data_IF_617663983652
#
_entry.id   IF_617663983652
#
_cell.length_a   1.000
_cell.length_b   1.000
_cell.length_c   1.000
_cell.angle_alpha   90.00
_cell.angle_beta   90.00
_cell.angle_gamma   90.00
#
_symmetry.space_group_name_H-M   'P 1'
#
loop_
_entity.id
_entity.type
_entity.pdbx_description
1 polymer ?
#
# COMPACT_ATOMS: atom_id res chain seq x y z
N UNK A 1 5.21 -1.15 -29.35
CA UNK A 1 5.26 -0.50 -27.90
C UNK A 1 6.56 -1.48 -27.57
N UNK A 2 7.61 -1.30 -27.44
CA UNK A 2 8.97 -2.12 -27.54
C UNK A 2 8.66 -2.13 -25.47
N UNK A 3 8.86 -3.20 -24.72
CA UNK A 3 9.01 -3.40 -23.21
C UNK A 3 10.82 -3.36 -22.98
N UNK A 4 10.97 -2.69 -22.63
CA UNK A 4 12.37 -2.59 -22.29
C UNK A 4 12.64 -4.01 -20.90
N UNK A 5 13.56 -4.44 -21.56
CA UNK A 5 13.84 -5.68 -20.44
C UNK A 5 14.44 -4.95 -19.02
N UNK A 6 13.22 -4.76 -18.11
CA UNK A 6 14.51 -4.41 -16.55
C UNK A 6 14.97 -5.72 -16.07
N UNK A 7 16.00 -5.86 -16.32
CA UNK A 7 16.55 -6.99 -15.47
C UNK A 7 18.20 -7.13 -16.18
N UNK A 8 18.69 -6.19 -16.53
CA UNK A 8 20.93 -6.09 -16.60
C UNK A 8 21.16 -5.34 -15.74
N UNK A 9 21.20 -4.90 -14.75
CA UNK A 9 21.95 -4.34 -13.65
C UNK A 9 23.57 -4.88 -13.03
N UNK A 10 24.23 -4.88 -13.10
CA UNK A 10 25.37 -5.55 -12.73
C UNK A 10 25.53 -5.63 -11.17
N UNK A 11 25.95 -6.17 -10.95
CA UNK A 11 26.20 -6.52 -9.10
C UNK A 11 26.14 -4.96 -8.32
N UNK A 12 27.79 -4.47 -8.64
CA UNK A 12 27.85 -3.10 -8.75
C UNK A 12 26.43 -2.08 -8.68
N UNK A 13 26.26 -1.75 -10.01
CA UNK A 13 24.92 -1.17 -10.07
C UNK A 13 23.83 -1.01 -9.09
N UNK A 14 23.94 -2.37 -8.54
CA UNK A 14 22.52 -2.43 -7.98
C UNK A 14 22.93 -2.36 -6.20
N UNK A 15 24.51 -2.08 -5.96
CA UNK A 15 24.77 -2.05 -4.78
C UNK A 15 24.82 -0.41 -4.78
N UNK A 16 24.72 0.09 -5.58
CA UNK A 16 25.28 1.56 -6.21
C UNK A 16 23.54 2.11 -5.55
N UNK A 17 22.50 1.61 -6.53
CA UNK A 17 21.29 1.64 -6.20
C UNK A 17 20.85 1.76 -4.73
N UNK A 18 21.17 0.72 -4.01
CA UNK A 18 20.45 0.29 -2.91
C UNK A 18 20.91 1.53 -1.63
N UNK A 19 22.12 1.85 -1.99
CA UNK A 19 23.06 2.73 -1.16
C UNK A 19 22.62 4.25 -1.39
N UNK A 20 21.76 4.21 -2.40
CA UNK A 20 21.11 5.93 -2.27
C UNK A 20 20.08 5.94 -2.27
N UNK A 21 19.24 4.70 -2.29
CA UNK A 21 18.05 4.43 -1.17
C UNK A 21 17.76 4.60 -0.42
N UNK A 22 18.88 3.98 0.32
CA UNK A 22 18.94 4.29 1.76
C UNK A 22 19.44 5.64 2.09
N UNK A 23 20.03 5.97 1.60
CA UNK A 23 20.63 7.83 1.41
C UNK A 23 19.30 8.63 1.58
N UNK A 24 18.68 8.50 0.53
CA UNK A 24 17.11 8.90 0.35
C UNK A 24 16.00 9.17 1.35
N UNK A 25 16.07 7.75 2.06
CA UNK A 25 15.24 6.88 3.10
C UNK A 25 15.63 7.79 4.34
N UNK A 26 16.47 7.96 4.41
CA UNK A 26 17.11 8.33 6.04
C UNK A 26 16.89 9.64 6.15
N UNK A 27 17.23 10.57 4.65
CA UNK A 27 17.38 12.10 4.63
C UNK A 27 15.55 12.49 4.40
N UNK A 28 14.39 11.38 4.24
CA UNK A 28 13.00 11.74 4.14
C UNK A 28 12.66 11.27 6.01
N UNK A 29 12.96 10.33 6.52
CA UNK A 29 13.12 10.06 7.84
C UNK A 29 13.32 11.99 8.72
N UNK A 30 15.01 12.06 8.20
CA UNK A 30 15.01 13.13 8.93
C UNK A 30 13.88 14.72 8.69
N UNK A 31 13.71 14.51 7.72
CA UNK A 31 12.88 15.65 7.07
C UNK A 31 11.42 15.31 7.93
N UNK A 32 11.09 14.30 7.90
CA UNK A 32 9.45 14.10 8.92
C UNK A 32 9.79 14.64 9.86
N UNK A 33 10.88 13.75 10.61
CA UNK A 33 11.35 13.49 12.31
C UNK A 33 11.18 15.30 12.45
N UNK A 34 11.29 16.42 11.59
CA UNK A 34 11.24 17.76 12.45
C UNK A 34 9.76 18.34 11.53
N UNK A 35 8.98 17.36 11.79
CA UNK A 35 7.35 17.82 11.74
C UNK A 35 7.09 17.86 13.37
N UNK A 36 6.20 19.08 13.92
CA UNK A 36 5.41 19.03 15.32
C UNK A 36 4.49 17.63 15.37
N UNK A 37 4.76 16.86 14.47
CA UNK A 37 3.53 15.88 14.47
C UNK A 37 3.91 14.04 13.94
N UNK A 38 4.14 13.24 14.37
CA UNK A 38 4.30 12.08 13.58
C UNK A 38 2.87 11.53 12.63
N UNK A 39 2.49 11.22 11.61
CA UNK A 39 1.71 10.33 10.93
C UNK A 39 1.98 9.23 10.48
N UNK A 40 1.33 7.92 9.81
CA UNK A 40 1.21 6.93 9.10
C UNK A 40 -0.15 6.79 8.16
N UNK A 41 0.08 6.02 7.64
CA UNK A 41 -1.42 5.92 6.92
C UNK A 41 -1.39 4.71 6.24
N UNK A 42 -2.91 4.24 5.99
CA UNK A 42 -2.82 3.24 4.73
C UNK A 42 -3.34 4.13 3.32
N UNK A 43 -3.93 2.93 2.68
CA UNK A 43 -4.83 3.29 1.54
C UNK A 43 -6.12 3.92 1.67
N UNK A 44 -6.59 3.57 2.62
CA UNK A 44 -7.68 4.08 3.24
C UNK A 44 -8.10 4.93 4.50
N UNK A 45 -7.00 5.39 4.64
CA UNK A 45 -6.76 6.81 6.16
C UNK A 45 -5.60 7.14 6.58
N UNK A 46 -5.47 7.85 7.50
CA UNK A 46 -4.51 8.95 8.00
C UNK A 46 -4.51 8.92 9.66
N UNK A 47 -3.47 8.36 9.78
CA UNK A 47 -3.60 8.65 11.19
C UNK A 47 -2.60 9.55 12.09
N UNK A 48 -2.51 10.43 12.38
CA UNK A 48 -1.68 11.29 13.00
C UNK A 48 -1.50 11.49 14.68
N UNK A 49 -0.26 11.62 15.00
CA UNK A 49 -0.18 12.15 16.44
C UNK A 49 0.91 13.26 16.56
N UNK A 50 0.35 14.27 17.30
CA UNK A 50 0.46 15.56 17.80
C UNK A 50 1.60 15.30 19.61
N UNK A 51 2.49 15.54 19.70
CA UNK A 51 2.37 15.67 21.13
C UNK A 51 2.24 17.06 21.75
N UNK A 52 1.52 16.34 22.97
CA UNK A 52 1.08 18.20 23.28
C UNK A 52 1.80 18.39 24.69
N UNK A 53 1.65 19.03 25.96
CA UNK A 53 2.24 19.18 27.03
C UNK A 53 1.36 18.71 28.04
N UNK A 54 2.30 17.95 29.22
CA UNK A 54 1.39 17.04 29.91
C UNK A 54 -0.11 17.69 30.42
N UNK A 55 -0.78 17.02 30.90
CA UNK A 55 -2.23 17.54 31.62
C UNK A 55 -3.07 18.61 30.81
N UNK A 56 -2.64 18.25 28.84
CA UNK A 56 -3.73 18.83 28.31
C UNK A 56 -5.08 17.99 28.16
N UNK A 57 -6.22 18.62 28.25
CA UNK A 57 -7.44 18.09 27.90
C UNK A 57 -8.30 18.81 26.74
N UNK A 58 -8.95 18.28 26.53
CA UNK A 58 -9.99 18.52 25.03
C UNK A 58 -10.09 20.09 25.04
N UNK A 59 -10.78 20.32 26.29
CA UNK A 59 -11.22 21.92 26.87
C UNK A 59 -10.02 22.90 26.42
N UNK A 60 -9.16 22.64 26.63
CA UNK A 60 -7.96 23.27 26.39
C UNK A 60 -7.15 23.38 24.91
N UNK A 61 -7.56 22.88 24.02
CA UNK A 61 -7.33 22.10 22.52
C UNK A 61 -8.48 23.05 21.57
N UNK A 62 -8.46 24.05 20.53
CA UNK A 62 -8.75 24.42 19.36
C UNK A 62 -8.76 23.30 18.35
N UNK A 63 -9.21 22.74 17.48
CA UNK A 63 -9.17 21.57 16.76
C UNK A 63 -10.29 21.55 15.82
N UNK A 64 -9.71 22.24 13.94
CA UNK A 64 -10.35 22.59 13.55
C UNK A 64 -10.34 21.55 11.84
N UNK A 65 -11.47 21.04 11.78
CA UNK A 65 -11.70 19.10 11.18
C UNK A 65 -12.62 20.05 9.85
N UNK A 66 -12.09 20.08 8.36
CA UNK A 66 -13.24 20.32 7.65
C UNK A 66 -11.97 19.78 6.22
N UNK A 67 -13.11 19.56 5.31
CA UNK A 67 -12.71 18.56 4.28
C UNK A 67 -11.45 19.16 3.50
N UNK A 68 -10.70 20.26 3.58
CA UNK A 68 -9.67 20.59 2.82
C UNK A 68 -8.91 21.18 4.27
N UNK A 69 -9.11 21.16 5.14
CA UNK A 69 -8.55 21.83 5.63
C UNK A 69 -8.11 21.63 7.56
N UNK A 70 -7.25 21.78 7.74
CA UNK A 70 -6.48 21.32 9.13
C UNK A 70 -6.16 21.98 10.05
N UNK A 71 -6.60 22.71 11.28
CA UNK A 71 -5.63 23.12 12.40
C UNK A 71 -6.06 22.36 13.99
N UNK A 72 -5.08 22.30 14.27
CA UNK A 72 -4.68 21.93 15.43
C UNK A 72 -3.56 23.11 16.85
N UNK A 73 -4.03 23.46 17.73
CA UNK A 73 -3.62 24.52 18.47
C UNK A 73 -3.87 24.55 19.81
N UNK A 74 -3.24 24.74 20.76
CA UNK A 74 -3.86 25.05 22.26
C UNK A 74 -4.38 26.74 22.37
N UNK A 75 -5.28 26.23 22.99
CA UNK A 75 -5.91 27.82 22.94
C UNK A 75 -5.16 29.08 23.64
N UNK A 76 -4.99 30.23 22.63
CA UNK A 76 -4.13 31.19 22.81
C UNK A 76 -3.30 31.53 22.89
N UNK A 77 -2.50 29.99 21.81
CA UNK A 77 -1.13 29.97 21.64
C UNK A 77 -1.22 29.70 20.28
N UNK A 78 0.14 29.78 19.57
CA UNK A 78 0.41 29.73 17.43
C UNK A 78 -0.18 28.40 17.71
N UNK A 79 -0.80 27.83 16.34
CA UNK A 79 -1.13 26.49 15.79
C UNK A 79 0.25 25.93 15.63
N UNK A 80 0.14 24.62 16.67
CA UNK A 80 1.06 23.59 16.09
C UNK A 80 1.21 23.28 14.89
N UNK A 81 0.14 22.95 14.45
CA UNK A 81 -0.38 22.46 13.08
C UNK A 81 -1.77 23.72 12.37
N UNK A 82 -1.04 23.91 11.08
CA UNK A 82 -2.33 24.48 10.52
C UNK A 82 -1.94 24.52 9.13
N UNK A 83 -3.13 24.20 8.23
CA UNK A 83 -2.70 24.57 7.00
C UNK A 83 -4.24 23.85 6.09
N UNK A 84 -3.84 23.45 4.80
CA UNK A 84 -4.84 22.77 4.07
C UNK A 84 -4.44 21.56 3.90
N UNK A 85 -4.91 20.28 3.81
CA UNK A 85 -4.97 18.95 3.45
C UNK A 85 -4.32 18.58 1.64
N UNK A 86 -3.57 17.78 2.07
CA UNK A 86 -2.92 17.48 0.43
C UNK A 86 -4.24 16.89 -0.43
N UNK A 87 -5.22 16.18 -0.07
CA UNK A 87 -6.09 15.86 0.03
C UNK A 87 -7.72 15.58 0.42
N UNK A 88 -8.69 15.55 -0.01
CA UNK A 88 -9.69 15.61 0.80
C UNK A 88 -9.92 14.63 1.38
N UNK A 89 -11.17 14.72 3.02
CA UNK A 89 -10.93 13.89 4.29
C UNK A 89 -12.88 13.68 4.13
N UNK A 90 -12.93 12.73 4.70
CA UNK A 90 -14.41 12.76 4.67
C UNK A 90 -14.64 12.86 6.42
N UNK A 91 -15.50 14.01 6.13
CA UNK A 91 -14.99 15.00 7.89
C UNK A 91 -15.89 14.01 8.89
N UNK A 92 -17.31 13.77 8.40
CA UNK A 92 -17.97 12.87 9.35
C UNK A 92 -17.23 11.49 9.69
N UNK A 93 -16.59 10.81 8.81
CA UNK A 93 -15.94 9.95 9.09
C UNK A 93 -14.64 9.64 10.03
N UNK A 94 -14.02 11.20 10.26
CA UNK A 94 -12.72 11.71 10.32
C UNK A 94 -13.07 11.65 12.09
N UNK A 95 -12.09 11.50 12.99
CA UNK A 95 -12.45 11.87 14.32
C UNK A 95 -11.03 12.51 15.19
N UNK A 96 -10.92 12.54 16.39
CA UNK A 96 -9.62 13.11 16.81
C UNK A 96 -9.76 12.69 18.99
N UNK A 97 -9.00 12.35 19.56
CA UNK A 97 -9.18 12.18 20.62
C UNK A 97 -7.57 12.77 21.38
N UNK A 98 -7.46 12.60 22.43
CA UNK A 98 -6.69 12.99 23.57
C UNK A 98 -6.14 11.90 24.24
N UNK A 99 -5.26 11.45 24.49
CA UNK A 99 -4.45 10.34 24.95
C UNK A 99 -3.55 10.58 26.00
N UNK A 100 -3.50 9.93 27.22
CA UNK A 100 -3.10 10.16 28.16
C UNK A 100 -2.42 11.70 28.65
N UNK A 101 -3.44 12.59 28.16
CA UNK A 101 -3.44 14.18 28.44
C UNK A 101 -1.82 14.76 27.91
N UNK A 102 -0.95 13.83 27.22
CA UNK A 102 -0.08 14.79 26.56
C UNK A 102 0.25 14.33 24.53
N UNK A 103 -1.51 13.42 24.31
CA UNK A 103 -0.91 13.33 23.10
C UNK A 103 -2.49 13.29 22.81
N UNK A 104 -2.42 14.13 21.05
CA UNK A 104 -3.64 13.99 20.39
C UNK A 104 -3.35 13.24 19.23
N UNK A 105 -4.55 12.33 19.08
CA UNK A 105 -4.82 11.53 18.12
C UNK A 105 -5.70 12.28 16.95
N UNK A 106 -5.38 12.24 15.74
CA UNK A 106 -6.22 12.55 14.45
C UNK A 106 -6.10 11.41 13.68
N UNK A 107 -7.32 10.88 13.61
CA UNK A 107 -7.42 9.71 12.75
C UNK A 107 -8.94 10.51 11.20
N UNK A 108 -7.98 10.37 10.29
CA UNK A 108 -8.58 10.84 9.25
C UNK A 108 -9.25 10.03 7.93
N UNK A 109 -10.28 9.90 7.06
CA UNK A 109 -10.39 8.87 6.66
C UNK A 109 -10.62 9.48 5.22
N UNK A 110 -9.96 9.23 4.27
CA UNK A 110 -9.50 10.06 2.83
C UNK A 110 -10.77 9.47 2.00
N UNK A 111 -11.18 10.60 1.47
CA UNK A 111 -12.62 10.25 0.56
C UNK A 111 -11.83 9.78 -1.03
N UNK A 112 -10.68 9.67 -1.12
CA UNK A 112 -10.11 8.20 -2.35
C UNK A 112 -9.21 7.92 -1.41
N UNK A 113 -9.94 6.46 -1.39
CA UNK A 113 -9.42 5.46 -1.14
C UNK A 113 -8.29 4.65 -2.00
N UNK A 114 -7.78 4.89 -2.98
CA UNK A 114 -7.16 4.57 -3.11
C UNK A 114 -5.83 5.39 -4.27
N UNK A 115 -5.28 6.26 -3.00
CA UNK A 115 -4.17 7.01 -2.81
C UNK A 115 -3.85 7.41 -1.93
N UNK A 116 -2.92 7.14 -2.07
CA UNK A 116 -1.14 7.34 -1.28
C UNK A 116 -1.11 8.86 -1.03
N UNK A 117 -0.91 9.58 0.30
CA UNK A 117 -0.28 10.53 0.42
C UNK A 117 0.78 11.58 0.72
N UNK A 118 1.57 12.11 -0.34
CA UNK A 118 3.18 12.48 -0.02
C UNK A 118 2.74 13.31 1.05
N UNK A 119 2.06 14.02 1.80
CA UNK A 119 2.25 14.42 2.87
C UNK A 119 1.02 14.44 3.64
N UNK A 120 0.80 14.89 5.22
CA UNK A 120 -0.35 15.46 5.40
C UNK A 120 -1.09 16.73 4.76
N UNK A 121 -0.01 17.89 5.14
CA UNK A 121 -0.47 19.29 5.28
C UNK A 121 -0.10 19.63 3.59
N UNK A 122 -0.48 20.44 2.97
CA UNK A 122 0.56 21.49 1.62
C UNK A 122 1.63 21.91 1.95
N UNK A 123 3.01 21.83 1.64
CA UNK A 123 3.84 22.51 1.45
C UNK A 123 5.06 21.90 3.05
N UNK A 124 4.06 21.11 3.88
CA UNK A 124 4.90 20.15 4.47
C UNK A 124 5.93 19.18 3.59
N UNK A 125 7.01 18.87 4.16
CA UNK A 125 8.48 17.78 3.51
C UNK A 125 6.98 16.53 2.74
N UNK A 126 7.54 16.07 2.00
CA UNK A 126 6.97 15.09 1.11
C UNK A 126 7.57 13.94 1.07
N UNK A 127 6.84 12.70 1.34
CA UNK A 127 7.32 11.07 1.51
C UNK A 127 7.36 10.78 0.11
N UNK A 128 8.34 9.87 -0.28
CA UNK A 128 8.04 8.86 -1.63
C UNK A 128 6.83 7.82 -1.56
N UNK A 129 5.87 8.11 -2.06
CA UNK A 129 4.75 6.97 -1.88
C UNK A 129 4.76 5.63 -2.73
N UNK A 130 5.44 6.13 -4.01
CA UNK A 130 5.94 4.35 -4.50
C UNK A 130 6.92 3.65 -4.18
N UNK A 131 7.56 3.59 -2.79
CA UNK A 131 8.43 2.84 -1.66
C UNK A 131 7.46 2.50 -0.87
N UNK A 132 6.10 2.77 -0.83
CA UNK A 132 4.71 2.35 0.17
C UNK A 132 4.43 0.84 -0.08
N UNK A 133 5.05 -0.06 0.89
CA UNK A 133 4.47 -1.32 0.21
C UNK A 133 2.99 -1.51 1.14
N UNK A 134 1.82 -1.56 -0.22
CA UNK A 134 0.65 -1.87 0.30
C UNK A 134 0.39 -3.46 0.93
N UNK A 135 -0.85 -3.24 2.03
CA UNK A 135 -0.80 -4.03 3.38
C UNK A 135 -1.40 -5.43 2.52
N UNK A 136 -2.15 -5.95 1.34
CA UNK A 136 -2.32 -7.09 0.71
C UNK A 136 -1.21 -7.13 -0.26
N UNK A 137 -0.19 -6.81 0.28
CA UNK A 137 1.40 -7.38 -0.61
C UNK A 137 1.66 -9.30 -0.62
N UNK A 138 0.89 -9.36 0.42
CA UNK A 138 1.20 -10.69 0.73
C UNK A 138 0.09 -11.60 0.32
N UNK A 139 0.54 -13.01 -0.32
CA UNK A 139 -0.19 -13.50 -0.60
C UNK A 139 -1.24 -14.64 0.29
N UNK A 140 -0.49 -14.22 1.57
CA UNK A 140 -0.60 -14.97 2.88
C UNK A 140 -1.87 -14.56 3.38
N UNK A 141 -2.19 -12.80 2.86
CA UNK A 141 -3.45 -11.71 3.46
C UNK A 141 -4.46 -11.84 2.83
N UNK A 142 -4.41 -12.76 1.49
CA UNK A 142 -5.59 -12.81 0.43
C UNK A 142 -6.55 -13.77 1.01
N UNK A 143 -7.98 -13.56 1.27
CA UNK A 143 -9.12 -14.77 1.43
C UNK A 143 -8.43 -15.87 0.50
N UNK A 144 -9.02 -17.08 0.95
CA UNK A 144 -8.64 -18.38 0.00
C UNK A 144 -9.10 -18.56 -1.14
N UNK A 145 -9.96 -17.99 -1.65
CA UNK A 145 -10.77 -18.22 -3.00
C UNK A 145 -9.61 -16.68 -3.80
N UNK A 146 -9.66 -15.85 -3.37
CA UNK A 146 -8.89 -14.44 -3.89
C UNK A 146 -6.92 -14.94 -3.63
N UNK A 147 -6.72 -15.97 -3.32
CA UNK A 147 -5.49 -16.34 -2.49
C UNK A 147 -5.25 -17.41 -3.84
N UNK A 148 -6.26 -18.26 -4.53
CA UNK A 148 -6.14 -19.14 -5.10
C UNK A 148 -6.26 -18.83 -6.81
N UNK A 149 -6.53 -17.56 -7.11
CA UNK A 149 -6.96 -17.40 -8.56
C UNK A 149 -5.55 -15.90 -8.13
N UNK A 150 -4.86 -15.20 -7.52
CA UNK A 150 -3.46 -14.58 -8.04
C UNK A 150 -2.43 -15.69 -7.65
N UNK A 151 -2.57 -16.59 -6.87
CA UNK A 151 -2.04 -17.55 -7.52
C UNK A 151 -1.69 -18.34 -9.18
N UNK A 152 -3.24 -18.89 -9.07
CA UNK A 152 -3.04 -19.37 -10.63
C UNK A 152 -2.41 -18.23 -11.70
N UNK A 153 -2.64 -17.02 -11.38
CA UNK A 153 -2.49 -15.66 -12.29
C UNK A 153 -1.21 -15.80 -12.44
N UNK A 154 -0.15 -15.80 -11.44
CA UNK A 154 0.99 -15.77 -11.16
C UNK A 154 1.82 -17.00 -12.07
N UNK A 155 1.05 -18.60 -12.08
CA UNK A 155 1.44 -19.80 -12.28
C UNK A 155 1.91 -19.55 -13.65
N UNK A 156 0.83 -19.33 -14.46
CA UNK A 156 0.27 -19.29 -15.88
C UNK A 156 1.43 -17.97 -16.01
N UNK A 157 1.62 -16.47 -15.26
CA UNK A 157 2.55 -15.52 -16.04
C UNK A 157 4.00 -16.51 -16.10
N UNK A 158 4.16 -17.15 -15.40
CA UNK A 158 5.46 -17.99 -15.48
C UNK A 158 5.79 -19.06 -16.34
N UNK A 159 4.34 -19.80 -16.40
CA UNK A 159 4.53 -20.89 -17.37
C UNK A 159 4.41 -20.00 -19.06
N UNK A 160 4.22 -19.39 -19.10
CA UNK A 160 4.11 -18.41 -20.11
C UNK A 160 5.56 -17.43 -20.64
N UNK A 161 6.10 -17.21 -19.90
CA UNK A 161 7.47 -17.14 -19.77
C UNK A 161 8.48 -17.78 -20.41
N UNK A 162 8.27 -18.65 -20.17
CA UNK A 162 8.88 -20.41 -20.29
C UNK A 162 8.16 -20.93 -21.14
N UNK A 163 7.31 -20.65 -22.01
CA UNK A 163 6.93 -21.51 -23.16
C UNK A 163 6.03 -22.44 -22.94
N UNK A 164 5.64 -22.82 -21.15
CA UNK A 164 4.82 -24.37 -20.70
C UNK A 164 3.50 -23.32 -21.00
N UNK A 165 2.54 -25.00 -21.01
CA UNK A 165 1.14 -24.77 -20.73
C UNK A 165 0.91 -24.19 -19.33
N UNK A 166 -0.46 -23.26 -19.50
CA UNK A 166 -0.84 -22.91 -18.21
C UNK A 166 -1.22 -23.77 -17.34
N UNK A 167 -2.22 -23.47 -16.52
CA UNK A 167 -2.36 -23.80 -15.40
C UNK A 167 -3.84 -25.05 -15.56
N UNK A 168 -4.86 -24.07 -16.69
CA UNK A 168 -5.96 -25.07 -17.16
C UNK A 168 -5.78 -25.60 -18.18
N UNK A 169 -4.46 -25.42 -19.21
CA UNK A 169 -4.32 -27.11 -19.90
C UNK A 169 -3.61 -27.52 -19.32
N UNK A 170 -2.84 -27.68 -18.23
CA UNK A 170 -2.30 -28.76 -17.40
C UNK A 170 -3.52 -29.78 -16.68
N UNK A 171 -4.73 -29.01 -16.06
CA UNK A 171 -5.38 -29.86 -15.65
C UNK A 171 -6.63 -30.57 -16.54
N UNK A 172 -6.59 -29.68 -17.62
CA UNK A 172 -7.24 -30.66 -19.10
C UNK A 172 -6.11 -32.20 -19.28
N UNK A 173 -4.60 -31.92 -19.40
CA UNK A 173 -4.07 -32.81 -20.01
C UNK A 173 -4.27 -34.08 -18.77
N UNK A 174 -4.04 -33.80 -17.33
CA UNK A 174 -3.87 -34.54 -16.50
C UNK A 174 -5.74 -35.62 -16.08
N UNK A 175 -6.65 -34.77 -16.72
CA UNK A 175 -8.24 -35.30 -16.51
C UNK A 175 -7.83 -35.93 -17.30
N UNK A 176 -7.37 -35.85 -18.91
CA UNK A 176 -7.19 -36.82 -19.59
C UNK A 176 -7.13 -37.78 -19.78
N UNK A 177 -5.64 -37.92 -19.00
CA UNK A 177 -4.25 -38.53 -19.01
C UNK A 177 -5.03 -39.76 -17.98
N UNK A 178 -5.38 -39.35 -16.83
CA UNK A 178 -6.64 -39.78 -15.98
C UNK A 178 -7.64 -40.86 -16.52
N UNK A 179 -8.32 -40.51 -17.23
CA UNK A 179 -9.22 -41.04 -18.34
C UNK A 179 -8.63 -41.81 -19.28
N UNK A 180 -7.75 -41.55 -19.84
CA UNK A 180 -7.11 -42.99 -20.69
C UNK A 180 -6.66 -44.35 -19.94
N UNK A 181 -6.02 -43.76 -18.70
CA UNK A 181 -5.82 -45.12 -17.24
C UNK A 181 -7.02 -45.76 -16.96
N UNK A 182 -8.11 -45.73 -17.20
CA UNK A 182 -9.08 -45.58 -16.53
C UNK A 182 -9.87 -46.94 -17.49
N UNK A 183 -9.68 -45.86 -18.60
CA UNK A 183 -10.54 -46.93 -19.75
C UNK A 183 -9.42 -47.07 -21.78
N UNK A 184 -8.42 -48.04 -20.67
CA UNK A 184 -7.31 -48.36 -21.74
C UNK A 184 -8.19 -49.25 -22.94
N UNK A 185 -9.42 -49.77 -22.52
CA UNK A 185 -9.72 -50.47 -23.72
C UNK A 185 -10.56 -49.03 -24.98
N UNK A 186 -10.05 -48.13 -24.31
CA UNK A 186 -10.50 -46.81 -25.62
C UNK A 186 -9.59 -46.30 -26.44
N UNK A 187 -9.67 -46.32 -27.46
CA UNK A 187 -8.62 -46.22 -28.19
C UNK A 187 -8.64 -44.37 -28.92
N UNK A 188 -8.19 -43.38 -28.30
CA UNK A 188 -7.40 -42.26 -28.69
C UNK A 188 -6.97 -41.83 -30.01
N UNK A 189 -6.39 -42.48 -30.41
CA UNK A 189 -5.59 -42.41 -31.75
C UNK A 189 -5.88 -41.22 -32.87
N UNK A 190 -7.37 -41.38 -32.78
CA UNK A 190 -7.99 -40.58 -34.38
C UNK A 190 -9.08 -39.40 -33.63
N UNK A 191 -8.73 -38.58 -32.28
CA UNK A 191 -9.28 -37.60 -31.59
C UNK A 191 -8.44 -36.21 -32.02
N UNK A 192 -9.67 -35.57 -32.41
CA UNK A 192 -9.07 -34.06 -32.89
C UNK A 192 -8.91 -33.60 -31.59
N UNK A 193 -7.63 -32.66 -31.15
CA UNK A 193 -7.65 -31.53 -30.05
C UNK A 193 -7.14 -30.62 -31.03
N UNK A 194 -8.24 -30.22 -31.76
CA UNK A 194 -7.96 -28.59 -32.01
C UNK A 194 -8.39 -27.63 -31.00
N UNK A 195 -7.06 -26.79 -30.99
CA UNK A 195 -7.36 -25.54 -29.74
C UNK A 195 -8.44 -24.76 -30.13
#
# INVERSE_FOLDING_TARGET
>A
MSEQPTDNLTPAERAAKEEQEKLEKKKEEEEQAQLPYSWKQTLQDVDISIPVPKGTRARDLEIVLKKSQFKVALKGQAPIVEGEFSHFIKVDDSTWTVEDQKEVLVHLEKVNQMQWWDSVVQGAPKINTQKIQPENSQLSDLDGETRAMVEKMMFDQRQKAMNKPDSDTLKKEEMFAKFKQQHPEMDFSNAKFTE
#
